data_IF_261042603338
#
_entry.id   IF_261042603338
#
_cell.length_a   1.000
_cell.length_b   1.000
_cell.length_c   1.000
_cell.angle_alpha   90.00
_cell.angle_beta   90.00
_cell.angle_gamma   90.00
#
_symmetry.space_group_name_H-M   'P 1'
#
loop_
_entity.id
_entity.type
_entity.pdbx_description
1 polymer ?
#
# COMPACT_ATOMS: atom_id res chain seq x y z
N UNK A 1 -1.28 16.53 -5.94
CA UNK A 1 0.36 17.32 -5.62
C UNK A 1 0.64 16.05 -4.07
N UNK A 2 1.86 15.56 -3.92
CA UNK A 2 2.04 14.53 -2.79
C UNK A 2 3.01 16.24 -1.60
N UNK A 3 2.98 16.02 -0.30
CA UNK A 3 2.80 16.78 0.60
C UNK A 3 3.82 15.97 1.56
N UNK A 4 5.30 15.87 1.57
CA UNK A 4 5.80 15.59 3.01
C UNK A 4 4.76 16.15 4.24
N UNK A 5 4.21 15.19 5.52
CA UNK A 5 3.59 15.74 6.15
C UNK A 5 3.66 14.72 7.27
N UNK A 6 4.39 15.43 9.03
CA UNK A 6 5.10 14.69 9.85
C UNK A 6 5.59 13.41 9.34
N UNK A 7 6.88 13.11 8.51
CA UNK A 7 7.50 12.03 8.19
C UNK A 7 7.37 10.88 7.24
N UNK A 8 6.02 11.78 6.69
CA UNK A 8 5.53 10.19 5.26
C UNK A 8 5.25 11.33 4.15
N UNK A 9 5.25 11.19 3.20
CA UNK A 9 4.43 11.58 1.84
C UNK A 9 3.09 11.20 2.10
N UNK A 10 2.03 12.39 1.57
CA UNK A 10 1.12 12.15 1.76
C UNK A 10 0.21 12.92 0.35
N UNK A 11 -0.74 12.48 0.09
CA UNK A 11 -1.30 12.89 -1.10
C UNK A 11 -2.31 13.61 -0.82
N UNK A 12 -1.98 14.93 -1.58
CA UNK A 12 -2.69 16.41 -0.97
C UNK A 12 -2.54 17.10 0.43
N UNK A 13 -1.39 15.82 1.40
CA UNK A 13 -1.37 16.31 2.62
C UNK A 13 -2.00 15.54 3.46
N UNK A 14 -2.88 14.74 2.84
CA UNK A 14 -4.05 14.00 3.92
C UNK A 14 -3.72 12.73 4.05
N UNK A 15 -3.63 12.00 2.74
CA UNK A 15 -3.96 10.93 2.59
C UNK A 15 -2.15 9.77 2.65
N UNK A 16 -1.76 9.04 3.54
CA UNK A 16 -0.43 8.51 3.16
C UNK A 16 -0.64 7.05 2.36
N UNK A 17 -1.31 6.88 1.60
CA UNK A 17 -1.55 6.48 0.38
C UNK A 17 -1.92 6.56 -0.78
N UNK A 18 -1.86 5.73 -1.86
CA UNK A 18 -1.83 6.82 -3.29
C UNK A 18 -3.59 5.43 -3.94
N UNK A 19 -3.45 4.66 -3.70
CA UNK A 19 -4.94 3.42 -3.96
C UNK A 19 -5.59 3.61 -2.77
N UNK A 20 -7.11 3.45 -2.20
CA UNK A 20 -8.01 3.50 -1.61
C UNK A 20 -9.38 3.11 -2.21
N UNK A 21 -10.12 2.45 -1.39
CA UNK A 21 -11.49 2.33 -1.26
C UNK A 21 -12.09 3.40 -0.54
N UNK A 22 -13.33 3.78 -1.36
CA UNK A 22 -13.82 5.44 -0.28
C UNK A 22 -13.19 6.79 -0.57
N UNK A 23 -13.01 7.88 0.22
CA UNK A 23 -11.99 8.45 -0.11
C UNK A 23 -12.66 9.43 -0.90
N UNK A 24 -14.12 9.64 -1.25
CA UNK A 24 -14.25 10.06 -1.81
C UNK A 24 -14.32 11.75 -2.75
N UNK A 25 -13.87 12.47 -1.45
CA UNK A 25 -13.24 13.76 -1.63
C UNK A 25 -11.96 13.66 -2.51
N UNK A 26 -11.26 12.68 -2.48
CA UNK A 26 -9.80 12.45 -3.20
C UNK A 26 -9.73 11.64 -4.41
N UNK A 27 -11.06 11.56 -4.88
CA UNK A 27 -11.29 10.21 -5.61
C UNK A 27 -10.87 10.56 -7.61
N UNK A 28 -10.64 11.90 -7.56
CA UNK A 28 -9.31 12.41 -8.46
C UNK A 28 -7.80 12.10 -8.31
N UNK A 29 -7.62 11.77 -7.08
CA UNK A 29 -6.17 11.63 -7.28
C UNK A 29 -6.00 9.89 -6.59
N UNK A 30 -6.92 9.27 -5.72
CA UNK A 30 -6.58 8.16 -5.39
C UNK A 30 -7.65 7.47 -5.98
N UNK A 31 -6.85 5.91 -6.22
CA UNK A 31 -8.06 4.73 -7.24
C UNK A 31 -7.93 3.79 -6.22
N UNK A 32 -9.09 3.20 -6.99
CA UNK A 32 -9.13 1.84 -6.12
C UNK A 32 -8.51 0.19 -7.28
N UNK A 33 -8.41 1.25 -7.88
CA UNK A 33 -8.12 -0.16 -9.48
C UNK A 33 -6.50 -0.65 -8.11
N UNK A 34 -6.53 -2.26 -8.16
CA UNK A 34 -5.36 -3.09 -7.39
C UNK A 34 -4.29 -3.33 -8.62
N UNK A 35 -2.86 -3.46 -7.92
CA UNK A 35 -2.05 -3.72 -9.09
C UNK A 35 -2.55 -5.47 -8.31
N UNK A 36 -1.82 -6.29 -9.68
CA UNK A 36 -2.25 -7.59 -10.08
C UNK A 36 -1.09 -8.50 -10.43
N UNK A 37 -0.64 -8.96 -9.47
CA UNK A 37 0.64 -9.94 -10.10
C UNK A 37 -0.03 -11.03 -9.78
N UNK A 38 0.48 -12.45 -10.86
CA UNK A 38 0.25 -14.08 -10.57
C UNK A 38 1.91 -14.67 -10.61
N UNK A 39 1.88 -15.62 -9.88
CA UNK A 39 2.85 -16.26 -9.72
C UNK A 39 2.77 -17.82 -10.03
N UNK A 40 3.56 -18.63 -10.38
CA UNK A 40 3.18 -19.97 -9.95
C UNK A 40 4.13 -20.45 -8.91
N UNK A 41 3.44 -21.73 -7.83
CA UNK A 41 3.69 -21.79 -7.07
C UNK A 41 4.91 -23.38 -7.16
N UNK A 42 5.72 -23.42 -6.41
CA UNK A 42 6.76 -24.63 -6.70
C UNK A 42 6.44 -25.43 -5.50
N UNK A 43 7.69 -26.80 -5.34
CA UNK A 43 7.53 -27.51 -4.22
C UNK A 43 8.26 -26.59 -3.13
N UNK A 44 9.13 -25.70 -3.04
CA UNK A 44 9.74 -25.04 -2.25
C UNK A 44 8.90 -23.55 -1.66
N UNK A 45 8.18 -23.53 -2.31
CA UNK A 45 7.14 -22.03 -1.77
C UNK A 45 6.54 -23.09 -0.44
N UNK A 46 7.08 -22.55 0.66
CA UNK A 46 6.10 -22.87 2.13
C UNK A 46 4.79 -22.31 2.69
N UNK A 47 5.02 -20.81 1.85
CA UNK A 47 3.83 -20.21 3.35
C UNK A 47 3.86 -18.87 2.04
N UNK A 48 2.82 -18.42 2.17
CA UNK A 48 2.75 -16.16 1.62
C UNK A 48 2.13 -15.63 3.31
N UNK A 49 2.87 -14.65 3.61
CA UNK A 49 2.48 -13.21 4.14
C UNK A 49 1.73 -12.58 3.97
N UNK A 50 1.08 -12.24 4.52
CA UNK A 50 0.05 -11.00 3.94
C UNK A 50 0.02 -10.31 5.31
N UNK A 51 0.12 -9.00 5.31
CA UNK A 51 -0.01 -8.50 6.77
C UNK A 51 -0.07 -6.91 6.52
N UNK A 52 -0.58 -5.99 6.96
CA UNK A 52 -0.88 -4.47 6.80
C UNK A 52 0.74 -3.91 7.22
N UNK A 53 0.80 -2.40 7.10
CA UNK A 53 1.63 -1.81 7.53
C UNK A 53 2.01 -1.42 8.91
N UNK A 54 1.44 -2.24 10.13
CA UNK A 54 1.90 -1.98 11.26
C UNK A 54 2.72 -3.20 11.33
N UNK A 55 2.84 -4.73 10.89
CA UNK A 55 3.85 -5.56 10.66
C UNK A 55 4.97 -4.85 10.03
N UNK A 56 4.98 -4.60 8.69
CA UNK A 56 5.87 -4.08 8.23
C UNK A 56 6.69 -2.80 8.08
N UNK A 57 6.14 -2.04 8.74
CA UNK A 57 7.10 -0.56 9.52
C UNK A 57 7.76 -1.08 10.44
N UNK A 58 8.00 -2.53 11.41
CA UNK A 58 9.04 -2.59 12.11
C UNK A 58 9.84 -3.80 11.81
N UNK A 59 9.40 -4.87 11.05
CA UNK A 59 9.99 -6.29 10.23
C UNK A 59 10.76 -5.68 9.11
N UNK A 60 11.43 -5.75 8.65
CA UNK A 60 12.31 -6.58 7.26
C UNK A 60 12.14 -7.76 6.79
N UNK A 61 11.91 -7.90 5.08
CA UNK A 61 11.45 -8.83 4.38
C UNK A 61 12.69 -10.06 4.67
N UNK A 62 13.38 -10.10 5.30
CA UNK A 62 15.04 -10.59 5.18
C UNK A 62 15.04 -11.90 6.45
#
# INVERSE_FOLDING_TARGET
MVLYVKGVDRVNGCLAVARAFGDAELSQLVIADPEVTVYELYREDEFIVMASDGLWDVLTND
#
